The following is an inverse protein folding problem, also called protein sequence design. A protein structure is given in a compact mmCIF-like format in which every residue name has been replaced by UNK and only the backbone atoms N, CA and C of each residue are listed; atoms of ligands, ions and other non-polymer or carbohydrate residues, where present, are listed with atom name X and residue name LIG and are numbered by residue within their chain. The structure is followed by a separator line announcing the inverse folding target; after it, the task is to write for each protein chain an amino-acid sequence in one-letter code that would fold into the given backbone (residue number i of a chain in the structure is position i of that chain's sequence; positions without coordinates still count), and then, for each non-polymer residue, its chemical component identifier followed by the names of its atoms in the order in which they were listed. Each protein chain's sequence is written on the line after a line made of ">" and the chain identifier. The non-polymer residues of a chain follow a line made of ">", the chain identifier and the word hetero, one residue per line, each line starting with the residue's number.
data_IF_329435201918
#
_entry.id   IF_329435201918
#
_cell.length_a   1.000
_cell.length_b   1.000
_cell.length_c   1.000
_cell.angle_alpha   90.00
_cell.angle_beta   90.00
_cell.angle_gamma   90.00
#
_symmetry.space_group_name_H-M   'P 1'
#
loop_
_entity.id
_entity.type
_entity.pdbx_description
1 polymer ?
#
# COMPACT_ATOMS: atom_id res chain seq x y z
N UNK A 1 10.13 12.02 16.77
CA UNK A 1 9.17 12.70 15.85
C UNK A 1 9.75 12.21 14.63
N UNK A 2 9.00 10.75 13.64
CA UNK A 2 9.33 10.87 12.33
C UNK A 2 8.03 10.62 11.66
N UNK A 3 8.01 11.64 10.45
CA UNK A 3 6.36 11.54 9.53
C UNK A 3 6.40 10.70 8.67
N UNK A 4 5.46 9.59 8.19
CA UNK A 4 5.30 8.55 7.77
C UNK A 4 4.40 9.34 6.30
N UNK A 5 4.54 9.20 5.39
CA UNK A 5 4.26 8.91 4.35
C UNK A 5 3.50 8.33 3.12
N UNK A 6 2.26 7.39 3.31
CA UNK A 6 1.92 6.37 3.09
C UNK A 6 0.97 6.38 1.95
N UNK A 7 1.57 6.38 0.71
CA UNK A 7 1.34 6.42 -0.69
C UNK A 7 0.79 5.22 -1.17
N UNK A 8 -0.25 4.86 -1.80
CA UNK A 8 -0.72 3.43 -2.97
C UNK A 8 -0.47 3.90 -4.01
N UNK A 9 0.21 3.21 -4.84
CA UNK A 9 0.10 3.23 -6.20
C UNK A 9 -1.12 3.78 -7.49
N UNK A 10 -0.26 4.37 -8.64
CA UNK A 10 -1.75 4.79 -9.20
C UNK A 10 -2.29 3.85 -10.18
N UNK A 11 -3.41 4.07 -10.47
CA UNK A 11 -4.19 2.91 -11.56
C UNK A 11 -3.53 2.23 -12.55
N UNK A 12 -3.63 1.04 -12.59
CA UNK A 12 -3.24 -0.22 -13.12
C UNK A 12 -4.03 -0.09 -14.50
N UNK A 13 -3.17 -0.73 -15.67
CA UNK A 13 -3.71 -1.16 -17.08
C UNK A 13 -5.14 -1.80 -17.17
N UNK A 14 -4.89 -2.68 -16.00
CA UNK A 14 -5.60 -3.49 -15.87
C UNK A 14 -6.86 -3.16 -14.85
N UNK A 15 -7.06 -2.23 -14.17
CA UNK A 15 -7.68 -1.66 -13.47
C UNK A 15 -9.43 -1.84 -14.58
N UNK A 16 -10.04 -2.60 -14.48
CA UNK A 16 -11.67 -2.77 -15.32
C UNK A 16 -11.80 -3.90 -14.17
N UNK A 17 -13.44 -3.10 -13.90
CA UNK A 17 -14.11 -4.12 -12.85
C UNK A 17 -13.75 -4.94 -11.28
N UNK A 18 -13.50 -4.22 -10.43
CA UNK A 18 -13.00 -5.47 -9.08
C UNK A 18 -12.54 -6.41 -9.13
N UNK A 19 -11.92 -6.60 -10.49
CA UNK A 19 -10.37 -8.13 -10.12
C UNK A 19 -9.31 -7.59 -9.00
N UNK A 20 -9.16 -8.86 -8.53
CA UNK A 20 -8.23 -8.97 -7.41
C UNK A 20 -6.68 -9.38 -8.41
N UNK A 21 -6.35 -8.09 -8.16
CA UNK A 21 -4.59 -7.98 -8.88
C UNK A 21 -3.62 -8.17 -7.77
N UNK A 22 -2.89 -8.85 -7.42
CA UNK A 22 -1.90 -8.95 -6.44
C UNK A 22 -0.53 -8.89 -6.51
N UNK A 23 0.00 -10.08 -6.70
CA UNK A 23 1.85 -10.48 -7.03
C UNK A 23 2.06 -10.23 -8.45
N UNK A 24 0.88 -10.17 -9.62
CA UNK A 24 0.77 -10.17 -11.12
C UNK A 24 1.06 -8.45 -10.90
N UNK A 25 2.34 -8.35 -11.70
CA UNK A 25 3.55 -6.93 -11.91
C UNK A 25 2.40 -6.15 -13.44
N UNK A 26 1.68 -5.29 -12.74
CA UNK A 26 0.96 -4.48 -13.98
C UNK A 26 1.06 -3.19 -13.97
N UNK A 27 1.49 -2.85 -14.91
CA UNK A 27 2.52 -1.34 -15.23
C UNK A 27 0.85 -0.84 -14.97
N UNK A 28 1.22 0.66 -14.77
CA UNK A 28 0.12 1.90 -14.45
C UNK A 28 -0.28 2.18 -16.11
N UNK A 29 -1.55 2.69 -15.56
CA UNK A 29 -2.37 3.32 -17.43
C UNK A 29 -2.08 4.80 -17.03
N UNK A 30 -2.50 5.20 -18.06
CA UNK A 30 -2.36 6.88 -18.41
C UNK A 30 -2.53 7.44 -17.49
N UNK A 31 -4.09 7.29 -16.77
CA UNK A 31 -4.54 7.69 -16.11
C UNK A 31 -3.57 7.80 -14.16
N UNK A 32 -3.38 6.62 -14.40
CA UNK A 32 -1.91 6.17 -12.63
C UNK A 32 -0.73 7.09 -13.05
N UNK A 33 -0.42 7.24 -14.44
CA UNK A 33 0.56 8.34 -14.96
C UNK A 33 0.03 9.45 -14.01
N UNK A 34 -0.79 10.12 -14.81
CA UNK A 34 -1.46 11.45 -14.01
C UNK A 34 -1.37 11.79 -12.96
N UNK A 35 -2.08 10.51 -11.95
CA UNK A 35 -2.52 10.60 -10.87
C UNK A 35 -1.12 10.35 -9.80
N UNK A 36 0.57 9.66 -10.36
CA UNK A 36 1.70 9.86 -9.76
C UNK A 36 2.30 11.28 -10.02
N UNK A 37 1.78 11.97 -10.92
CA UNK A 37 2.37 13.46 -11.23
C UNK A 37 1.44 14.23 -10.68
N UNK A 38 -0.29 14.52 -10.14
CA UNK A 38 -0.44 14.87 -8.80
C UNK A 38 -0.17 14.79 -7.82
N UNK A 39 -0.01 13.38 -7.32
CA UNK A 39 1.48 12.87 -6.16
C UNK A 39 2.72 13.89 -5.93
N UNK A 40 3.20 13.62 -6.98
CA UNK A 40 4.43 14.35 -7.41
C UNK A 40 4.06 16.21 -6.48
N UNK A 41 3.41 16.48 -7.46
CA UNK A 41 3.32 17.92 -7.05
C UNK A 41 2.28 18.14 -5.59
N UNK A 42 1.45 17.71 -5.20
CA UNK A 42 1.24 17.57 -3.89
C UNK A 42 2.50 17.37 -3.11
N UNK A 43 3.32 16.48 -3.14
CA UNK A 43 4.26 16.48 -2.05
C UNK A 43 5.60 17.30 -2.37
N UNK A 44 5.64 17.85 -3.32
CA UNK A 44 6.51 18.96 -3.60
C UNK A 44 7.18 19.07 -2.52
N UNK A 45 6.27 20.02 -1.73
CA UNK A 45 7.54 21.02 -0.42
C UNK A 45 7.34 20.14 0.51
N UNK A 46 7.37 18.47 0.90
CA UNK A 46 7.74 17.55 1.75
C UNK A 46 9.11 17.50 1.85
N UNK A 47 9.67 17.45 2.58
CA UNK A 47 10.88 16.95 2.95
C UNK A 47 11.71 15.91 2.80
N UNK A 48 11.25 15.02 2.25
CA UNK A 48 11.42 13.90 2.11
C UNK A 48 12.92 13.11 2.18
N UNK A 49 12.88 12.28 3.21
CA UNK A 49 14.55 11.58 3.57
C UNK A 49 14.74 11.02 2.88
N UNK A 50 13.84 9.64 2.60
CA UNK A 50 13.90 8.26 2.27
C UNK A 50 12.63 7.91 2.00
N UNK A 51 12.87 6.84 0.23
CA UNK A 51 11.65 6.54 -0.23
C UNK A 51 11.74 5.01 -0.14
N UNK A 52 11.12 4.48 0.55
CA UNK A 52 10.90 3.32 -0.22
C UNK A 52 9.64 2.56 -0.64
N UNK A 53 9.72 1.34 -1.59
CA UNK A 53 8.61 1.25 -2.64
C UNK A 53 8.82 -0.14 -2.83
N UNK A 54 7.28 -0.69 -2.87
CA UNK A 54 7.13 -2.27 -3.27
C UNK A 54 8.38 -2.71 -4.59
N UNK A 55 8.54 -3.71 -5.07
CA UNK A 55 9.02 -3.99 -6.53
C UNK A 55 8.62 -4.48 -7.46
N UNK A 56 7.13 -4.36 -6.93
CA UNK A 56 6.26 -4.31 -8.45
C UNK A 56 5.96 -2.77 -9.37
N UNK A 57 6.15 -2.98 -10.41
CA UNK A 57 6.65 -1.80 -12.04
C UNK A 57 5.45 -0.81 -11.33
N UNK A 58 4.13 -0.74 -10.93
CA UNK A 58 3.17 0.53 -10.61
C UNK A 58 3.39 1.41 -9.61
N UNK A 59 4.25 0.22 -8.33
CA UNK A 59 4.52 1.28 -7.30
C UNK A 59 6.05 1.84 -7.32
N UNK A 60 6.81 1.18 -7.99
CA UNK A 60 7.91 1.80 -8.38
C UNK A 60 8.00 2.72 -9.26
N UNK A 61 7.09 3.07 -10.33
CA UNK A 61 6.90 3.74 -11.27
C UNK A 61 5.91 5.24 -10.77
N UNK A 62 5.41 4.74 -9.37
CA UNK A 62 4.62 5.89 -8.66
C UNK A 62 5.92 6.55 -7.97
N UNK A 63 6.73 5.73 -7.29
CA UNK A 63 8.09 6.31 -6.42
C UNK A 63 8.60 6.98 -7.20
N UNK A 64 9.36 6.52 -8.11
CA UNK A 64 9.74 7.49 -9.28
C UNK A 64 9.44 9.00 -9.62
N UNK A 65 7.76 8.72 -10.07
CA UNK A 65 7.78 9.89 -10.78
C UNK A 65 7.81 11.38 -9.07
N UNK A 66 7.24 10.56 -8.16
CA UNK A 66 6.98 11.80 -6.87
C UNK A 66 8.59 11.98 -6.47
N UNK A 67 10.12 11.09 -6.56
CA UNK A 67 11.08 11.37 -6.42
C UNK A 67 11.80 12.10 -7.58
N UNK A 68 11.45 12.71 -8.09
CA UNK A 68 11.59 13.25 -9.37
C UNK A 68 11.78 14.67 -9.36
N UNK A 69 10.85 15.36 -7.75
CA UNK A 69 10.87 16.51 -7.20
C UNK A 69 12.20 16.83 -5.37
N UNK A 70 12.38 15.32 -5.58
CA UNK A 70 13.58 15.03 -4.40
C UNK A 70 14.61 14.21 -4.74
N UNK A 71 16.01 15.10 -4.12
CA UNK A 71 17.53 14.31 -4.14
C UNK A 71 17.26 13.39 -3.36
N UNK A 72 16.58 12.02 -3.84
CA UNK A 72 16.47 10.81 -2.86
C UNK A 72 16.56 9.65 -3.38
N UNK A 73 17.15 8.97 -2.45
CA UNK A 73 17.45 7.38 -3.24
C UNK A 73 16.21 6.75 -2.98
N UNK A 74 15.70 6.27 -3.64
CA UNK A 74 14.38 5.06 -3.93
C UNK A 74 14.98 3.99 -3.41
N UNK A 75 14.78 3.24 -2.33
CA UNK A 75 14.89 1.61 -1.85
C UNK A 75 13.58 0.67 -2.24
N UNK A 76 14.09 0.31 -2.92
CA UNK A 76 13.01 -1.50 -3.58
C UNK A 76 12.68 -2.18 -1.94
N UNK A 77 11.65 -2.49 -1.67
CA UNK A 77 11.34 -3.83 -0.46
C UNK A 77 10.40 -4.66 -1.05
N UNK A 78 10.45 -6.00 -0.95
CA UNK A 78 10.17 -6.78 -1.50
C UNK A 78 8.64 -7.22 -0.18
N UNK A 79 9.05 -6.82 1.03
CA UNK A 79 8.04 -7.02 2.41
C UNK A 79 6.96 -5.81 1.90
N UNK A 80 7.14 -5.02 0.68
CA UNK A 80 6.01 -3.98 0.60
C UNK A 80 5.06 -4.37 -0.33
N UNK A 81 5.40 -5.77 -1.79
CA UNK A 81 4.84 -6.13 -2.63
C UNK A 81 3.06 -6.33 -2.35
N UNK A 82 2.15 -6.52 -2.88
CA UNK A 82 0.93 -6.40 -2.66
C UNK A 82 0.65 -7.94 -2.46
N UNK A 83 -0.58 -7.78 -1.50
CA UNK A 83 -0.66 -9.98 -1.12
C UNK A 83 -0.69 -11.06 -2.50
N UNK A 84 -0.08 -11.35 -2.49
CA UNK A 84 -0.10 -12.96 -3.92
C UNK A 84 -1.73 -13.73 -3.89
N UNK A 85 -2.40 -13.21 -4.54
CA UNK A 85 -3.72 -13.64 -5.02
C UNK A 85 -3.83 -15.08 -4.68
N UNK A 86 -2.70 -15.71 -5.19
CA UNK A 86 -2.95 -17.30 -6.14
C UNK A 86 -3.78 -17.31 -7.03
N UNK A 87 -4.51 -18.59 -6.74
CA UNK A 87 -5.10 -18.76 -8.42
C UNK A 87 -6.42 -17.48 -8.57
N UNK A 88 -6.70 -16.57 -7.97
CA UNK A 88 -7.86 -15.83 -7.77
C UNK A 88 -7.28 -14.63 -8.30
N UNK A 89 -5.64 -14.65 -8.81
CA UNK A 89 -5.41 -13.12 -9.28
C UNK A 89 -6.44 -12.77 -10.64
N UNK A 90 -7.02 -12.39 -11.12
CA UNK A 90 -7.66 -11.86 -12.59
C UNK A 90 -8.73 -11.89 -12.07
N UNK A 91 -9.42 -12.48 -11.21
CA UNK A 91 -10.60 -12.84 -10.79
C UNK A 91 -11.73 -11.69 -10.37
N UNK A 92 -13.06 -11.55 -10.76
CA UNK A 92 -13.56 -10.66 -10.22
C UNK A 92 -14.73 -11.20 -9.08
N UNK A 93 -15.01 -10.80 -8.14
CA UNK A 93 -15.79 -11.07 -6.58
C UNK A 93 -16.61 -12.39 -7.17
N UNK A 94 -17.33 -11.76 -8.41
CA UNK A 94 -18.56 -13.12 -8.69
C UNK A 94 -17.97 -14.01 -9.42
N UNK A 95 -16.93 -14.13 -10.02
CA UNK A 95 -16.04 -15.06 -10.46
C UNK A 95 -15.50 -16.08 -9.11
N UNK A 96 -15.14 -15.53 -8.01
CA UNK A 96 -14.54 -15.97 -6.93
C UNK A 96 -15.64 -16.91 -6.09
N UNK A 97 -16.89 -16.05 -6.58
CA UNK A 97 -17.86 -16.70 -5.68
C UNK A 97 -18.90 -18.14 -6.57
N UNK A 98 -18.59 -18.23 -7.86
CA UNK A 98 -18.85 -19.47 -8.38
C UNK A 98 -17.54 -20.52 -8.56
N UNK A 99 -16.46 -19.95 -8.09
CA UNK A 99 -15.32 -20.86 -8.58
C UNK A 99 -14.54 -21.71 -7.16
N UNK A 100 -15.07 -20.56 -5.93
CA UNK A 100 -14.40 -20.87 -4.56
C UNK A 100 -15.82 -20.25 -3.63
N UNK A 101 -16.76 -21.08 -3.32
CA UNK A 101 -17.61 -20.01 -2.79
C UNK A 101 -17.19 -19.65 -1.17
N UNK A 102 -16.54 -20.81 -0.53
CA UNK A 102 -16.10 -20.76 0.36
C UNK A 102 -14.83 -20.18 1.01
N UNK A 103 -14.08 -19.78 -0.32
CA UNK A 103 -13.18 -18.25 -0.34
C UNK A 103 -13.97 -17.17 0.10
N UNK A 104 -14.97 -17.25 -0.71
CA UNK A 104 -16.34 -15.65 -1.11
C UNK A 104 -16.55 -15.29 0.08
N UNK A 105 -17.05 -16.63 1.09
CA UNK A 105 -17.45 -16.51 2.39
C UNK A 105 -16.68 -15.99 3.25
N UNK A 106 -15.23 -16.34 3.61
CA UNK A 106 -13.94 -15.96 4.33
C UNK A 106 -14.19 -14.63 3.62
N UNK A 107 -14.16 -13.77 2.64
CA UNK A 107 -13.42 -12.67 2.41
C UNK A 107 -15.04 -11.85 2.50
N UNK A 108 -16.03 -12.29 2.99
CA UNK A 108 -17.42 -11.51 2.89
C UNK A 108 -17.33 -11.26 4.45
N UNK A 109 -16.58 -12.54 5.54
CA UNK A 109 -17.13 -12.46 6.96
C UNK A 109 -15.85 -11.39 7.30
N UNK A 110 -14.63 -10.78 6.52
CA UNK A 110 -13.96 -10.31 6.82
C UNK A 110 -12.77 -11.07 8.02
N UNK A 111 -12.82 -12.40 8.21
CA UNK A 111 -12.12 -13.29 8.52
C UNK A 111 -10.94 -12.80 8.07
N UNK A 112 -10.02 -13.46 8.79
CA UNK A 112 -8.00 -14.01 8.30
C UNK A 112 -8.59 -14.87 7.24
N UNK A 113 -7.69 -14.31 5.83
CA UNK A 113 -8.15 -15.22 4.88
C UNK A 113 -6.68 -15.80 4.53
N UNK A 114 -6.64 -17.08 3.71
CA UNK A 114 -5.55 -17.99 3.17
C UNK A 114 -6.24 -18.13 1.73
N UNK A 115 -5.17 -17.40 0.73
CA UNK A 115 -5.25 -17.23 -0.63
C UNK A 115 -4.80 -18.65 -1.16
N UNK A 116 -5.92 -19.56 -2.07
CA UNK A 116 -5.08 -20.60 -2.18
C UNK A 116 -4.04 -20.51 -3.42
N UNK A 117 -3.21 -21.36 -3.78
CA UNK A 117 -1.93 -21.08 -4.73
C UNK A 117 -0.87 -19.91 -4.30
N UNK A 118 -1.57 -18.83 -2.95
CA UNK A 118 -1.25 -17.72 -2.90
C UNK A 118 -0.61 -17.33 -1.43
N UNK A 119 -0.53 -16.02 -0.98
CA UNK A 119 -0.10 -15.95 0.65
C UNK A 119 -1.41 -15.55 1.66
N UNK A 120 -1.24 -16.04 2.99
CA UNK A 120 -2.61 -16.30 3.52
C UNK A 120 -2.03 -14.41 4.16
N UNK A 121 -3.32 -13.92 4.88
CA UNK A 121 -3.06 -12.59 5.34
C UNK A 121 -2.29 -12.56 6.80
N UNK A 122 -2.08 -13.65 7.34
CA UNK A 122 -0.79 -13.60 8.30
C UNK A 122 0.81 -13.55 7.84
N UNK A 123 0.82 -14.16 6.88
CA UNK A 123 2.09 -14.60 5.89
C UNK A 123 2.68 -12.95 5.27
N UNK A 124 1.75 -12.13 4.91
CA UNK A 124 1.40 -10.62 4.52
C UNK A 124 1.56 -10.07 5.53
N UNK A 125 1.01 -10.08 6.71
CA UNK A 125 1.35 -9.38 8.19
C UNK A 125 2.63 -9.67 8.58
N UNK A 126 3.09 -10.93 8.77
CA UNK A 126 4.73 -11.43 9.55
C UNK A 126 5.66 -10.37 8.19
N UNK A 127 5.89 -10.50 6.75
CA UNK A 127 6.52 -9.68 5.82
C UNK A 127 6.72 -8.06 6.23
N UNK A 128 5.10 -7.68 6.47
CA UNK A 128 4.96 -6.05 6.66
C UNK A 128 5.68 -5.67 8.19
N UNK A 129 5.21 -6.60 9.40
CA UNK A 129 5.81 -6.61 10.70
C UNK A 129 8.05 -6.30 10.07
N UNK A 130 8.02 -7.52 9.34
CA UNK A 130 9.89 -7.27 9.14
C UNK A 130 10.32 -5.70 8.28
N UNK A 131 9.17 -5.49 7.61
CA UNK A 131 9.82 -3.81 6.97
C UNK A 131 9.49 -2.76 8.50
N UNK A 132 8.67 -2.98 9.00
CA UNK A 132 8.33 -1.82 10.17
C UNK A 132 9.72 -2.10 11.26
N UNK A 133 10.28 -2.93 10.80
CA UNK A 133 11.61 -3.12 11.92
C UNK A 133 12.75 -2.18 11.12
N UNK A 134 12.81 -2.21 9.83
CA UNK A 134 13.34 -0.93 9.31
C UNK A 134 13.66 0.53 9.66
N UNK A 135 12.06 0.76 9.63
CA UNK A 135 11.61 2.29 9.76
C UNK A 135 12.13 2.63 11.75
N UNK A 136 12.35 1.59 12.29
CA UNK A 136 12.81 1.73 14.01
C UNK A 136 14.48 2.57 13.52
N UNK A 137 14.90 2.09 12.36
CA UNK A 137 15.94 2.95 12.36
C UNK A 137 16.36 4.04 11.63
N UNK A 138 15.29 5.28 11.92
CA UNK A 138 15.24 6.38 11.18
C UNK A 138 15.04 7.46 12.63
N UNK A 139 16.04 8.20 12.69
CA UNK A 139 15.88 9.20 13.39
C UNK A 139 14.93 10.24 13.53
N UNK A 140 14.48 10.98 14.60
CA UNK A 140 13.80 12.03 14.63
C UNK A 140 13.96 12.81 13.99
N UNK A 141 12.93 13.52 13.51
CA UNK A 141 12.43 14.27 12.27
C UNK A 141 12.32 13.93 10.99
N UNK A 142 12.74 12.55 10.47
CA UNK A 142 12.82 12.46 8.89
C UNK A 142 10.87 12.09 8.81
N UNK A 143 11.11 12.37 7.26
CA UNK A 143 9.60 12.51 6.52
C UNK A 143 10.56 11.41 5.69
N UNK A 144 9.70 9.99 5.80
CA UNK A 144 10.01 8.82 5.14
C UNK A 144 8.54 8.93 4.51
N UNK A 145 8.52 8.47 2.46
CA UNK A 145 8.09 7.92 1.61
C UNK A 145 7.33 6.89 1.95
N UNK A 146 6.60 5.94 1.65
CA UNK A 146 6.44 4.92 1.52
C UNK A 146 5.30 4.72 0.27
N UNK A 147 5.46 3.85 -0.40
CA UNK A 147 4.97 3.96 -2.13
C UNK A 147 4.61 2.17 -2.04
N UNK A 148 3.38 1.90 -2.17
CA UNK A 148 3.24 0.64 -1.92
C UNK A 148 1.66 0.00 -2.37
N UNK A 149 1.24 -0.58 -1.70
CA UNK A 149 -0.80 -1.55 -2.14
C UNK A 149 -1.49 -1.42 -1.30
N UNK A 150 -2.40 -1.57 -1.59
CA UNK A 150 -3.83 -1.77 -0.63
C UNK A 150 -3.73 -2.36 0.84
N UNK A 151 -2.83 -4.01 0.35
CA UNK A 151 -2.57 -4.79 1.45
C UNK A 151 -1.85 -4.20 2.61
N UNK A 152 -0.31 -3.92 2.50
CA UNK A 152 0.46 -3.44 3.20
C UNK A 152 0.33 -2.53 3.65
N UNK A 153 0.05 -1.69 2.42
CA UNK A 153 -0.67 -0.08 3.41
C UNK A 153 -1.69 -0.08 4.47
N UNK A 154 -2.53 -1.17 4.22
CA UNK A 154 -3.58 -1.12 5.17
C UNK A 154 -2.95 -1.71 7.06
N UNK A 155 -1.99 -2.66 7.01
CA UNK A 155 -1.66 -3.40 8.34
C UNK A 155 -0.65 -2.35 8.21
N UNK A 156 0.18 -1.85 8.04
CA UNK A 156 1.42 -1.16 8.53
C UNK A 156 0.38 -0.05 9.15
N UNK A 157 -0.80 0.82 8.74
CA UNK A 157 -1.58 1.20 9.74
C UNK A 157 -2.11 0.75 10.30
N UNK A 158 -2.53 -0.50 10.73
CA UNK A 158 -2.80 -1.23 11.55
C UNK A 158 -2.25 -1.20 12.76
N UNK A 159 -0.97 -1.87 12.76
CA UNK A 159 0.44 -2.14 13.67
C UNK A 159 0.82 -0.83 13.94
N UNK A 160 1.09 0.52 13.45
CA UNK A 160 1.22 1.71 13.86
C UNK A 160 0.36 2.26 15.02
N UNK A 161 -1.20 2.17 15.11
CA UNK A 161 -2.20 2.30 15.82
C UNK A 161 -2.28 1.12 16.94
N UNK A 162 -2.00 0.24 16.52
CA UNK A 162 -2.22 -0.27 17.55
C UNK A 162 -3.10 -1.35 17.39
N UNK A 163 -3.76 -1.50 16.17
CA UNK A 163 -5.31 -2.48 15.72
C UNK A 163 -4.92 -3.32 15.67
N UNK A 164 -5.77 -4.54 15.47
CA UNK A 164 -5.78 -6.08 15.39
C UNK A 164 -5.71 -5.96 13.80
N UNK A 165 -5.16 -7.00 12.92
CA UNK A 165 -5.11 -6.93 11.67
C UNK A 165 -6.09 -7.26 11.02
N UNK A 166 -7.32 -8.06 12.04
CA UNK A 166 -8.63 -8.43 11.00
C UNK A 166 -8.84 -7.46 11.06
N UNK A 167 -9.08 -5.63 11.36
CA UNK A 167 -9.42 -4.27 11.40
C UNK A 167 -9.05 -3.89 9.57
N UNK A 168 -8.51 -4.51 9.12
CA UNK A 168 -7.50 -3.82 8.02
C UNK A 168 -7.93 -3.29 7.03
N UNK A 169 -9.10 -4.57 6.40
CA UNK A 169 -10.53 -4.15 5.84
C UNK A 169 -11.46 -2.49 5.71
N UNK A 170 -11.50 -2.33 7.02
CA UNK A 170 -11.88 -1.17 7.57
C UNK A 170 -11.11 -0.25 7.70
N UNK A 171 -10.35 -0.05 6.66
CA UNK A 171 -8.92 1.05 6.21
C UNK A 171 -9.15 1.04 4.57
N UNK A 172 -9.85 2.36 4.72
CA UNK A 172 -9.87 2.48 3.07
C UNK A 172 -8.68 3.37 2.83
N UNK A 173 -8.21 2.87 1.29
CA UNK A 173 -6.71 2.75 1.05
C UNK A 173 -6.98 3.00 -0.76
N UNK A 174 -7.21 4.43 -1.74
CA UNK A 174 -7.45 4.48 -2.74
C UNK A 174 -5.96 4.58 -3.61
N UNK A 175 -6.63 4.27 -4.82
CA UNK A 175 -5.25 4.05 -5.91
C UNK A 175 -4.77 6.06 -6.11
N UNK A 176 -3.46 5.95 -5.95
CA UNK A 176 -3.22 7.38 -5.73
C UNK A 176 -3.27 8.30 -4.17
N UNK A 177 -3.47 7.87 -3.23
CA UNK A 177 -4.07 8.16 -2.03
C UNK A 177 -3.02 8.18 -1.34
N UNK A 178 -3.12 9.57 -0.20
CA UNK A 178 -1.94 9.82 0.46
C UNK A 178 -2.69 9.53 1.97
N UNK A 179 -1.99 8.70 3.08
CA UNK A 179 -1.92 8.76 4.43
C UNK A 179 -0.73 9.23 5.19
N UNK A 180 -0.96 9.71 6.43
CA UNK A 180 -0.04 10.33 7.15
C UNK A 180 0.43 10.24 7.99
N UNK A 181 1.31 9.23 8.93
CA UNK A 181 1.19 8.88 10.49
C UNK A 181 2.46 9.14 10.89
N UNK A 182 2.40 10.31 12.03
CA UNK A 182 3.52 10.72 12.91
C UNK A 182 4.02 9.86 14.01
N UNK A 183 5.04 9.75 14.16
CA UNK A 183 5.49 8.58 15.39
C UNK A 183 6.21 9.68 16.22
N UNK A 184 5.62 9.34 17.69
CA UNK A 184 6.06 9.74 18.49
C UNK A 184 6.32 8.64 19.70
N UNK A 185 7.48 9.66 21.13
CA UNK A 185 7.71 8.15 21.80
C UNK A 185 6.63 7.73 22.87
N UNK A 186 5.72 8.35 22.69
CA UNK A 186 4.18 7.69 23.74
C UNK A 186 3.25 7.27 22.78
N UNK A 187 3.85 7.13 21.57
CA UNK A 187 2.59 6.57 20.54
C UNK A 187 2.68 6.99 19.04
N UNK A 188 1.57 6.65 18.16
CA UNK A 188 1.47 7.18 17.06
C UNK A 188 0.32 7.81 16.64
N UNK A 189 0.10 8.96 15.75
CA UNK A 189 -1.17 9.74 15.24
C UNK A 189 -1.21 9.77 14.12
N UNK A 190 -2.33 9.24 13.82
CA UNK A 190 -2.82 9.17 11.93
C UNK A 190 -3.66 10.55 12.10
N UNK A 191 -2.67 10.93 11.16
CA UNK A 191 -3.40 12.79 11.03
C UNK A 191 -3.87 13.01 10.07
N UNK A 192 -3.74 12.12 8.70
CA UNK A 192 -4.49 11.79 7.54
C UNK A 192 -5.18 10.64 6.86
N UNK A 193 -5.91 9.99 6.76
CA UNK A 193 -6.46 9.01 6.27
C UNK A 193 -6.89 9.16 4.69
N UNK A 194 -6.06 8.61 3.65
CA UNK A 194 -7.16 8.12 2.09
C UNK A 194 -7.30 9.59 1.40
N UNK A 195 -6.51 10.30 1.73
CA UNK A 195 -6.50 11.68 0.63
C UNK A 195 -6.34 11.86 -0.34
N UNK A 196 -7.42 11.87 -1.69
CA UNK A 196 -7.21 12.09 -2.97
C UNK A 196 -7.62 13.56 -3.27
N UNK A 197 -7.57 14.67 -2.52
CA UNK A 197 -8.24 15.90 -2.40
C UNK A 197 -7.22 16.35 -4.15
N UNK A 198 -6.18 15.81 -4.29
CA UNK A 198 -5.09 16.10 -5.28
C UNK A 198 -5.69 15.76 -6.73
N UNK A 199 -6.37 14.80 -6.28
CA UNK A 199 -6.96 14.36 -7.96
C UNK A 199 -8.26 15.10 -8.07
N UNK A 200 -7.81 15.62 -9.58
CA UNK A 200 -8.72 16.39 -10.18
C UNK A 200 -9.03 16.08 -11.38
#
# INVERSE_FOLDING_TARGET
>A
LSRLLLVRHGRTKLHKADRFWGSTDIALSDIGIGQSEQLRDRLAKEKISTIYTSTLSRARSTAETIASRHKVKITECAELNECNFGYIEGLTFTEIQGLHPELAEELLSWKTVAFPGGESLKQLDTRVQGFLERLQKHKEKETVLIVAHGGPLRLIICHLLGLEMEHWLQLRVEHASLSIVETYPQGNVLNLLNDISHLK
#
